data_IF_909814568477
#
_entry.id   IF_909814568477
#
_cell.length_a   1.000
_cell.length_b   1.000
_cell.length_c   1.000
_cell.angle_alpha   90.00
_cell.angle_beta   90.00
_cell.angle_gamma   90.00
#
_symmetry.space_group_name_H-M   'P 1'
#
loop_
_entity.id
_entity.type
_entity.pdbx_description
1 polymer ?
#
# COMPACT_ATOMS: atom_id res chain seq x y z
N UNK A 1 14.05 10.62 10.37
CA UNK A 1 13.15 9.71 11.52
C UNK A 1 11.80 10.43 10.99
N UNK A 2 11.13 9.99 10.99
CA UNK A 2 9.25 10.76 11.06
C UNK A 2 9.36 11.65 12.38
N UNK A 3 9.08 13.24 12.20
CA UNK A 3 9.13 14.02 13.63
C UNK A 3 7.88 12.99 14.38
N UNK A 4 8.11 13.42 16.07
CA UNK A 4 7.92 12.65 16.82
C UNK A 4 6.12 13.40 16.99
N UNK A 5 6.11 14.20 16.73
CA UNK A 5 4.28 14.75 15.93
C UNK A 5 3.87 14.06 15.14
N UNK A 6 5.01 13.47 13.76
CA UNK A 6 3.65 13.09 12.60
C UNK A 6 3.20 11.54 13.44
N UNK A 7 4.28 10.82 14.08
CA UNK A 7 3.63 9.65 15.11
C UNK A 7 2.67 9.86 15.62
N UNK A 8 2.46 10.97 16.38
CA UNK A 8 0.90 10.86 17.20
C UNK A 8 0.00 11.37 16.38
N UNK A 9 -0.07 12.57 15.61
CA UNK A 9 -0.85 12.47 14.77
C UNK A 9 -1.37 10.96 13.90
N UNK A 10 -0.82 10.43 13.61
CA UNK A 10 -1.37 9.30 12.67
C UNK A 10 -1.58 8.26 13.59
N UNK A 11 -0.76 8.38 15.03
CA UNK A 11 -1.81 7.65 15.78
C UNK A 11 -3.32 7.72 16.22
N UNK A 12 -3.20 9.60 16.57
CA UNK A 12 -4.53 9.70 16.76
C UNK A 12 -5.55 9.14 15.34
N UNK A 13 -5.51 9.34 14.34
CA UNK A 13 -6.12 9.33 13.59
C UNK A 13 -6.28 7.87 13.16
N UNK A 14 -5.72 6.62 13.51
CA UNK A 14 -6.06 5.55 13.59
C UNK A 14 -7.01 4.93 14.91
N UNK A 15 -7.07 5.82 15.84
CA UNK A 15 -7.78 5.91 16.89
C UNK A 15 -9.24 6.43 16.37
N UNK A 16 -9.27 7.20 16.19
CA UNK A 16 -10.42 7.57 15.00
C UNK A 16 -11.41 6.96 14.26
N UNK A 17 -10.20 6.47 13.56
CA UNK A 17 -10.70 5.30 12.30
C UNK A 17 -11.25 4.08 12.99
N UNK A 18 -10.66 3.67 14.08
CA UNK A 18 -10.84 2.16 14.78
C UNK A 18 -12.90 2.30 15.25
N UNK A 19 -12.48 3.51 16.16
CA UNK A 19 -13.87 3.88 16.84
C UNK A 19 -14.92 4.24 15.16
N UNK A 20 -14.45 4.68 14.29
CA UNK A 20 -15.31 5.12 13.22
C UNK A 20 -15.84 3.17 12.56
N UNK A 21 -14.91 2.67 12.36
CA UNK A 21 -15.11 1.26 11.84
C UNK A 21 -15.87 0.24 12.55
N UNK A 22 -15.96 0.39 13.85
CA UNK A 22 -16.89 -0.14 14.86
C UNK A 22 -18.86 0.43 14.66
N UNK A 23 -18.81 1.81 13.92
CA UNK A 23 -19.85 1.99 14.46
C UNK A 23 -20.71 2.40 12.50
N UNK A 24 -19.55 2.47 11.44
CA UNK A 24 -19.98 2.73 9.99
C UNK A 24 -18.83 2.02 9.36
N UNK A 25 -18.87 1.06 9.36
CA UNK A 25 -17.46 0.08 8.82
C UNK A 25 -18.08 0.10 7.10
N UNK A 26 -18.88 0.54 6.45
CA UNK A 26 -19.29 0.72 5.01
C UNK A 26 -18.43 2.07 4.55
N UNK A 27 -18.39 3.28 5.41
CA UNK A 27 -17.14 4.02 4.66
C UNK A 27 -16.11 4.13 4.67
N UNK A 28 -15.73 3.10 5.30
CA UNK A 28 -14.46 2.19 5.12
C UNK A 28 -13.66 1.32 3.93
N UNK A 29 -12.83 2.12 3.22
CA UNK A 29 -11.98 1.03 2.28
C UNK A 29 -10.79 0.94 2.07
N UNK A 30 -10.34 -0.14 2.80
CA UNK A 30 -9.32 -1.04 3.23
C UNK A 30 -8.40 -1.13 1.72
N UNK A 31 -7.06 -0.62 1.81
CA UNK A 31 -5.65 -1.30 1.08
C UNK A 31 -5.31 -1.90 1.96
N UNK A 32 -4.47 -3.14 1.45
CA UNK A 32 -3.17 -3.57 2.14
C UNK A 32 -3.03 -4.70 1.19
N UNK A 33 -1.58 -5.17 1.12
CA UNK A 33 -0.65 -6.07 0.31
C UNK A 33 0.40 -6.54 0.23
N UNK A 34 1.08 -7.62 0.17
CA UNK A 34 2.65 -8.01 0.35
C UNK A 34 3.51 -8.01 -1.37
N UNK A 35 4.53 -7.76 -1.11
CA UNK A 35 5.21 -8.60 -2.59
C UNK A 35 5.27 -9.82 -2.43
N UNK A 36 4.97 -10.57 -3.27
CA UNK A 36 5.17 -12.40 -3.47
C UNK A 36 6.56 -12.52 -3.49
N UNK A 37 7.44 -12.58 -2.29
CA UNK A 37 9.20 -12.66 -2.33
C UNK A 37 9.13 -13.31 -1.64
N UNK A 38 8.15 -14.49 -1.30
CA UNK A 38 8.35 -16.31 -1.00
C UNK A 38 6.96 -16.48 0.18
N UNK A 39 7.49 -17.87 0.74
CA UNK A 39 6.12 -17.93 1.57
C UNK A 39 5.85 -16.90 2.81
N UNK A 40 4.79 -16.77 3.27
CA UNK A 40 4.50 -16.27 4.20
C UNK A 40 4.39 -17.08 5.47
N UNK A 41 5.12 -16.74 6.63
CA UNK A 41 5.67 -16.93 7.76
C UNK A 41 5.01 -16.14 9.21
N UNK A 42 5.16 -16.47 10.40
CA UNK A 42 4.37 -16.16 11.62
C UNK A 42 4.85 -14.79 11.65
N UNK A 43 5.67 -14.41 11.35
CA UNK A 43 5.51 -12.82 11.55
C UNK A 43 4.99 -11.91 10.79
N UNK A 44 4.43 -12.26 9.26
CA UNK A 44 3.50 -11.72 8.34
C UNK A 44 1.95 -12.22 9.17
N UNK A 45 1.90 -13.13 9.64
CA UNK A 45 0.62 -13.69 10.52
C UNK A 45 -0.16 -12.68 11.47
N UNK A 46 0.98 -12.41 12.21
CA UNK A 46 0.80 -11.52 13.43
C UNK A 46 1.38 -9.90 13.21
N UNK A 47 1.76 -10.07 12.21
CA UNK A 47 2.06 -8.59 11.93
C UNK A 47 1.70 -7.42 10.86
N UNK A 48 0.80 -8.18 10.07
CA UNK A 48 -0.19 -8.24 9.22
C UNK A 48 -1.58 -8.91 8.91
N UNK A 49 -1.48 -10.00 8.92
CA UNK A 49 -3.13 -10.90 8.05
C UNK A 49 -4.03 -11.26 9.31
N UNK A 50 -3.38 -11.14 10.70
CA UNK A 50 -4.43 -11.09 11.81
C UNK A 50 -5.21 -9.81 11.55
N UNK A 51 -4.93 -9.07 11.53
CA UNK A 51 -5.36 -7.51 11.30
C UNK A 51 -6.25 -6.85 10.13
N UNK A 52 -5.74 -7.90 9.55
CA UNK A 52 -6.68 -8.07 8.18
C UNK A 52 -7.51 -8.37 8.38
N UNK A 53 -7.22 -9.50 9.17
CA UNK A 53 -8.71 -10.74 9.04
C UNK A 53 -9.45 -9.44 10.20
N UNK A 54 -9.22 -9.16 11.16
CA UNK A 54 -9.68 -8.57 12.11
C UNK A 54 -11.14 -7.01 11.40
N UNK A 55 -10.47 -6.04 10.40
CA UNK A 55 -10.87 -5.36 9.78
C UNK A 55 -12.03 -6.00 8.42
N UNK A 56 -11.64 -6.67 8.17
CA UNK A 56 -12.56 -7.58 7.04
C UNK A 56 -13.66 -8.09 7.86
N UNK A 57 -13.71 -8.64 9.36
CA UNK A 57 -14.94 -9.09 10.01
C UNK A 57 -15.55 -8.03 10.55
N UNK A 58 -15.20 -6.76 10.72
CA UNK A 58 -15.70 -5.13 10.96
C UNK A 58 -16.29 -5.05 10.03
N UNK A 59 -16.44 -5.60 8.79
CA UNK A 59 -17.33 -5.43 7.83
C UNK A 59 -16.71 -3.82 7.02
N UNK A 60 -15.39 -3.60 7.15
CA UNK A 60 -14.69 -2.77 6.06
C UNK A 60 -14.84 -2.89 4.84
N UNK A 61 -14.88 -2.68 3.41
CA UNK A 61 -14.41 -3.31 2.06
C UNK A 61 -12.97 -2.94 2.12
N UNK A 62 -12.84 -4.48 2.42
CA UNK A 62 -11.31 -4.57 2.28
C UNK A 62 -10.72 -4.85 0.73
N UNK A 63 -9.57 -4.47 0.47
CA UNK A 63 -8.68 -4.74 -0.81
C UNK A 63 -7.56 -5.59 -0.50
N UNK A 64 -6.96 -6.56 -1.14
CA UNK A 64 -6.13 -7.08 -0.80
C UNK A 64 -4.92 -7.35 -1.61
N UNK A 65 -4.34 -6.67 -1.97
CA UNK A 65 -3.05 -6.77 -3.01
C UNK A 65 -1.82 -7.72 -3.04
N UNK A 66 -1.42 -8.43 -4.00
CA UNK A 66 -0.62 -8.98 -4.59
C UNK A 66 0.45 -8.15 -5.18
N UNK A 67 1.56 -7.44 -4.54
CA UNK A 67 2.28 -6.24 -5.51
C UNK A 67 3.53 -7.01 -6.16
N UNK A 68 3.30 -7.95 -7.28
CA UNK A 68 4.12 -8.37 -8.64
C UNK A 68 4.98 -7.85 -9.03
N UNK A 69 4.38 -6.79 -9.61
CA UNK A 69 5.37 -5.75 -10.20
C UNK A 69 6.33 -5.28 -9.40
N UNK A 70 6.54 -4.76 -7.98
CA UNK A 70 7.41 -4.26 -7.40
C UNK A 70 8.30 -5.72 -6.64
N UNK A 71 8.23 -6.84 -7.23
CA UNK A 71 9.39 -7.65 -6.80
C UNK A 71 10.83 -7.66 -7.65
N UNK A 72 10.64 -6.43 -9.06
CA UNK A 72 11.47 -6.22 -9.49
C UNK A 72 12.60 -4.89 -9.05
N UNK A 73 11.89 -4.44 -7.97
CA UNK A 73 12.38 -2.88 -7.32
C UNK A 73 13.98 -4.03 -6.94
N UNK A 74 14.16 -4.66 -6.06
CA UNK A 74 14.77 -4.97 -5.58
C UNK A 74 15.44 -6.64 -5.67
N UNK A 75 15.04 -7.06 -6.59
CA UNK A 75 15.38 -8.43 -7.09
C UNK A 75 15.37 -8.50 -8.89
N UNK A 76 16.64 -9.28 -9.64
CA UNK A 76 16.59 -9.67 -10.56
C UNK A 76 16.07 -10.46 -11.41
N UNK A 77 15.77 -11.65 -10.62
CA UNK A 77 14.85 -13.05 -10.57
C UNK A 77 13.52 -12.77 -10.62
N UNK A 78 12.72 -12.97 -11.84
CA UNK A 78 11.22 -13.18 -11.67
C UNK A 78 10.69 -14.70 -11.85
N UNK A 79 11.52 -15.86 -12.08
CA UNK A 79 11.49 -17.15 -12.30
C UNK A 79 10.23 -17.83 -11.03
N UNK A 80 9.88 -17.69 -9.91
CA UNK A 80 9.09 -17.87 -9.17
C UNK A 80 8.01 -17.04 -8.43
N UNK A 81 7.64 -15.86 -9.25
CA UNK A 81 6.43 -15.23 -9.14
C UNK A 81 4.98 -15.64 -8.86
N UNK A 82 4.86 -16.11 -9.76
CA UNK A 82 3.63 -16.79 -9.90
C UNK A 82 3.29 -18.04 -9.16
N UNK A 83 4.32 -18.78 -9.15
CA UNK A 83 4.54 -19.75 -7.50
C UNK A 83 4.09 -19.27 -6.13
N UNK A 84 5.12 -17.86 -6.21
CA UNK A 84 4.90 -17.12 -4.62
C UNK A 84 3.39 -16.21 -4.57
N UNK A 85 2.79 -15.91 -6.08
CA UNK A 85 1.80 -15.47 -5.97
C UNK A 85 0.53 -16.54 -5.75
N UNK A 86 0.41 -17.74 -5.98
CA UNK A 86 -0.60 -18.76 -5.82
C UNK A 86 -0.20 -19.25 -4.50
N UNK A 87 0.94 -19.49 -4.23
CA UNK A 87 1.46 -20.10 -2.66
C UNK A 87 0.66 -18.57 -1.65
N UNK A 88 0.96 -17.20 -1.54
CA UNK A 88 0.38 -16.06 -1.09
C UNK A 88 -1.45 -16.12 -1.12
N UNK A 89 -1.61 -16.51 -2.09
CA UNK A 89 -3.29 -16.12 -1.99
C UNK A 89 -3.61 -17.60 -1.03
N UNK A 90 -3.02 -19.07 -1.40
CA UNK A 90 -3.30 -20.01 -0.02
C UNK A 90 -3.29 -19.69 1.19
N UNK A 91 -1.75 -18.96 1.37
CA UNK A 91 -1.65 -18.88 2.81
C UNK A 91 -2.54 -17.50 3.40
N UNK A 92 -3.28 -16.80 2.55
CA UNK A 92 -4.48 -15.55 3.19
C UNK A 92 -5.48 -16.37 3.34
N UNK A 93 -5.91 -17.36 2.33
CA UNK A 93 -7.11 -18.11 2.38
C UNK A 93 -7.14 -18.92 3.80
N UNK A 94 -5.95 -19.82 4.57
CA UNK A 94 -5.78 -20.42 4.94
C UNK A 94 -5.67 -19.48 6.18
N UNK A 95 -5.56 -18.49 6.38
CA UNK A 95 -5.21 -17.60 7.60
C UNK A 95 -6.14 -16.57 8.04
N UNK A 96 -7.83 -16.88 7.03
CA UNK A 96 -9.43 -16.62 7.21
C UNK A 96 -9.28 -15.44 6.33
N UNK A 97 -8.76 -14.80 5.48
CA UNK A 97 -9.24 -13.76 4.32
C UNK A 97 -10.28 -14.84 3.49
N UNK A 98 -11.11 -13.64 3.63
CA UNK A 98 -12.72 -14.48 3.08
C UNK A 98 -12.58 -13.81 1.64
N UNK A 99 -12.97 -14.65 0.66
CA UNK A 99 -12.68 -14.15 -0.48
C UNK A 99 -14.20 -13.32 -1.04
N UNK A 100 -15.21 -13.90 -0.40
CA UNK A 100 -16.66 -13.19 -0.70
C UNK A 100 -16.81 -12.05 0.05
N UNK A 101 -15.46 -11.64 1.17
CA UNK A 101 -15.61 -10.45 1.51
C UNK A 101 -14.60 -9.03 1.06
N UNK A 102 -13.46 -9.90 0.67
CA UNK A 102 -12.26 -9.32 0.68
C UNK A 102 -11.78 -9.76 -0.96
N UNK A 103 -11.88 -8.52 -1.64
CA UNK A 103 -11.41 -8.67 -3.27
C UNK A 103 -9.90 -8.49 -2.67
N UNK A 104 -9.52 -10.01 -3.69
CA UNK A 104 -7.56 -10.24 -3.48
C UNK A 104 -7.26 -10.19 -4.96
N UNK A 105 -6.25 -9.25 -5.29
CA UNK A 105 -5.77 -9.38 -7.12
C UNK A 105 -4.35 -9.12 -7.40
N UNK A 106 -3.60 -9.27 -8.19
CA UNK A 106 -2.42 -8.71 -8.41
C UNK A 106 -2.27 -7.85 -9.19
N UNK A 107 -0.56 -6.92 -9.05
CA UNK A 107 -0.74 -5.90 -10.24
C UNK A 107 -1.24 -6.45 -11.74
N UNK A 108 -0.40 -7.03 -11.70
CA UNK A 108 -0.66 -7.99 -13.38
C UNK A 108 -2.23 -8.26 -13.63
N UNK A 109 -3.12 -8.47 -12.80
CA UNK A 109 -4.55 -8.82 -13.37
C UNK A 109 -5.21 -7.79 -13.23
N UNK A 110 -4.24 -6.24 -12.93
CA UNK A 110 -5.83 -4.85 -12.88
C UNK A 110 -4.48 -3.82 -13.48
N UNK A 111 -4.24 -4.15 -14.78
CA UNK A 111 -3.20 -3.19 -15.25
C UNK A 111 -4.08 -1.42 -15.71
N UNK A 112 -4.97 -1.64 -15.10
CA UNK A 112 -5.58 -0.17 -15.41
C UNK A 112 -5.24 0.55 -13.88
N UNK A 113 -4.87 0.17 -13.23
CA UNK A 113 -4.02 0.76 -11.98
C UNK A 113 -3.33 1.24 -12.27
N UNK A 114 -2.00 1.43 -13.05
CA UNK A 114 -1.06 1.93 -13.71
C UNK A 114 -1.30 2.98 -14.49
N UNK A 115 -2.22 3.14 -15.38
CA UNK A 115 -3.33 4.55 -15.47
C UNK A 115 -2.95 5.45 -14.96
N UNK A 116 -2.78 5.27 -13.74
CA UNK A 116 -2.95 6.61 -12.73
C UNK A 116 -1.64 7.43 -12.31
N UNK A 117 -0.14 6.59 -13.21
CA UNK A 117 1.43 6.54 -12.51
C UNK A 117 1.21 7.85 -13.19
N UNK A 118 1.14 8.16 -14.91
CA UNK A 118 1.27 9.97 -15.42
C UNK A 118 1.02 11.04 -14.68
N UNK A 119 -0.84 10.87 -14.54
CA UNK A 119 -1.28 11.71 -14.02
C UNK A 119 -0.85 12.58 -12.81
N UNK A 120 -0.32 10.95 -11.78
CA UNK A 120 0.66 11.27 -10.50
C UNK A 120 2.06 11.69 -10.64
N UNK A 121 2.70 11.34 -11.28
CA UNK A 121 3.41 11.68 -11.47
C UNK A 121 3.58 12.94 -11.79
N UNK A 122 2.87 13.61 -12.69
CA UNK A 122 2.65 14.77 -13.17
C UNK A 122 2.51 15.96 -11.95
N UNK A 123 2.64 15.51 -11.00
CA UNK A 123 1.85 16.29 -9.46
C UNK A 123 3.23 16.46 -8.59
N UNK A 124 4.38 15.89 -9.07
CA UNK A 124 5.26 15.44 -7.97
C UNK A 124 6.39 15.85 -8.47
N UNK A 125 7.55 16.64 -7.75
CA UNK A 125 8.79 16.64 -8.22
C UNK A 125 9.65 15.64 -8.22
N UNK A 126 10.76 15.46 -8.74
CA UNK A 126 12.22 14.63 -8.69
C UNK A 126 13.14 14.88 -6.86
N UNK A 127 12.92 16.11 -6.40
CA UNK A 127 13.24 16.58 -5.95
C UNK A 127 12.28 15.76 -4.38
N UNK A 128 10.78 15.95 -4.93
CA UNK A 128 10.37 15.32 -3.39
C UNK A 128 10.83 13.94 -3.26
N UNK A 129 10.51 13.19 -4.23
CA UNK A 129 10.60 11.57 -4.13
C UNK A 129 12.15 11.41 -3.98
N UNK A 130 13.35 12.27 -4.49
CA UNK A 130 14.72 12.27 -3.45
C UNK A 130 14.82 12.00 -2.00
N UNK A 131 13.61 13.25 -1.82
CA UNK A 131 13.85 13.76 -0.32
C UNK A 131 13.41 12.35 0.53
N UNK A 132 12.42 11.47 -0.15
CA UNK A 132 11.64 10.62 0.69
C UNK A 132 12.70 9.59 1.68
N UNK A 133 12.68 9.58 3.37
CA UNK A 133 13.16 8.91 3.74
C UNK A 133 13.54 7.08 3.28
N UNK A 134 12.23 6.77 3.08
CA UNK A 134 12.00 5.15 3.14
C UNK A 134 13.06 4.64 1.84
N UNK A 135 12.53 5.75 0.36
CA UNK A 135 13.59 5.98 -0.79
C UNK A 135 15.01 5.70 -0.32
N UNK A 136 15.35 6.94 0.61
CA UNK A 136 17.57 6.60 0.71
C UNK A 136 17.32 5.67 1.33
N UNK A 137 16.52 4.95 2.27
CA UNK A 137 17.28 4.00 3.28
C UNK A 137 17.61 2.59 2.12
N UNK A 138 16.38 2.79 1.51
CA UNK A 138 16.25 1.58 -0.21
C UNK A 138 17.37 1.11 -0.19
N UNK A 139 18.14 2.36 -0.75
CA UNK A 139 18.93 2.68 -1.77
C UNK A 139 20.43 2.75 -1.25
N UNK A 140 20.61 3.04 0.18
CA UNK A 140 21.55 2.40 0.71
C UNK A 140 21.94 1.13 1.25
N UNK A 141 20.35 0.43 1.61
CA UNK A 141 20.16 -1.35 2.10
C UNK A 141 20.72 -2.01 0.64
N UNK A 142 20.22 -1.40 -0.73
CA UNK A 142 20.24 -2.33 -2.02
C UNK A 142 21.97 -2.12 -2.39
N UNK A 143 22.85 -0.74 -2.16
CA UNK A 143 23.77 -0.62 -2.66
C UNK A 143 24.18 -0.66 -4.72
N UNK A 144 22.76 -0.63 -4.87
CA UNK A 144 22.29 0.17 -6.27
C UNK A 144 22.42 1.17 -6.41
N UNK A 145 22.40 1.58 -7.83
CA UNK A 145 22.37 3.13 -8.24
C UNK A 145 20.81 3.38 -8.10
N UNK A 146 20.19 4.57 -8.02
CA UNK A 146 19.12 4.97 -7.96
C UNK A 146 17.69 4.63 -9.43
N UNK A 147 17.55 3.43 -9.78
CA UNK A 147 17.00 3.67 -10.43
C UNK A 147 15.15 4.42 -11.05
N UNK A 148 15.19 4.69 -11.69
CA UNK A 148 14.15 5.26 -11.91
C UNK A 148 12.50 4.29 -11.44
N UNK A 149 12.61 2.95 -11.40
CA UNK A 149 11.31 2.46 -10.52
C UNK A 149 11.76 2.76 -9.14
N UNK A 150 13.10 2.47 -8.28
CA UNK A 150 13.40 2.79 -7.12
C UNK A 150 12.79 4.34 -6.49
N UNK A 151 13.45 5.57 -7.47
CA UNK A 151 12.56 6.67 -7.56
C UNK A 151 11.01 6.99 -7.48
N UNK A 152 10.46 6.04 -8.38
CA UNK A 152 9.23 6.61 -8.55
C UNK A 152 8.35 5.25 -8.12
N UNK A 153 8.38 4.32 -7.72
CA UNK A 153 7.30 3.26 -6.70
C UNK A 153 6.68 3.78 -5.46
N UNK A 154 6.78 4.98 -4.75
CA UNK A 154 5.86 5.27 -4.01
C UNK A 154 4.79 5.82 -4.32
N UNK A 155 5.01 6.67 -5.53
CA UNK A 155 3.99 7.19 -6.34
C UNK A 155 3.05 5.91 -7.22
N UNK A 156 3.81 4.88 -7.78
CA UNK A 156 2.95 3.29 -7.77
C UNK A 156 1.94 2.86 -6.42
N UNK A 157 2.90 3.00 -5.44
CA UNK A 157 2.23 2.46 -4.56
C UNK A 157 0.67 3.40 -3.66
N UNK A 158 1.07 5.07 -4.56
CA UNK A 158 -0.44 6.03 -4.17
C UNK A 158 -1.32 5.43 -5.28
N UNK A 159 -0.64 4.95 -6.43
CA UNK A 159 -1.84 4.67 -7.73
C UNK A 159 -2.16 3.13 -6.83
N UNK A 160 -1.87 2.47 -6.44
CA UNK A 160 -2.80 1.21 -5.81
C UNK A 160 -3.87 2.08 -4.65
N UNK A 161 -3.38 2.16 -3.67
CA UNK A 161 -4.06 3.26 -3.16
C UNK A 161 -5.36 4.24 -3.34
N UNK A 162 -5.16 4.96 -4.31
CA UNK A 162 -6.03 5.51 -5.10
C UNK A 162 -7.33 5.10 -5.94
N UNK A 163 -6.80 4.27 -6.82
CA UNK A 163 -7.32 3.15 -7.38
C UNK A 163 -8.45 2.29 -7.09
N UNK A 164 -8.39 1.98 -5.90
CA UNK A 164 -9.46 1.41 -4.93
C UNK A 164 -10.12 2.36 -4.20
N UNK A 165 -10.06 3.40 -3.90
CA UNK A 165 -10.04 4.83 -3.05
C UNK A 165 -10.33 4.66 -1.73
N UNK A 166 -8.96 3.92 -1.17
CA UNK A 166 -8.48 3.28 0.16
C UNK A 166 -8.34 4.80 0.98
N UNK A 167 -9.27 4.78 2.05
CA UNK A 167 -8.56 5.68 2.69
C UNK A 167 -8.32 4.73 4.14
N UNK A 168 -8.39 3.59 4.47
CA UNK A 168 -7.33 3.15 5.45
C UNK A 168 -6.65 2.18 5.07
N UNK A 169 -5.40 2.34 5.24
CA UNK A 169 -4.00 2.00 4.92
C UNK A 169 -3.10 1.46 6.12
N UNK A 170 -3.41 0.19 6.54
CA UNK A 170 -2.77 -0.42 7.72
C UNK A 170 -1.38 -0.47 7.73
N UNK A 171 -0.70 0.04 7.73
CA UNK A 171 0.98 0.16 8.15
C UNK A 171 1.67 0.49 8.90
N UNK A 172 3.12 -0.49 8.80
CA UNK A 172 3.95 -0.16 9.58
C UNK A 172 4.52 1.15 9.87
N UNK A 173 5.12 1.81 10.97
CA UNK A 173 5.73 3.28 11.05
C UNK A 173 6.87 4.10 9.88
N UNK A 174 7.34 3.01 9.15
CA UNK A 174 8.28 2.46 8.04
C UNK A 174 7.84 3.27 6.68
N UNK A 175 6.51 3.16 6.82
CA UNK A 175 5.50 3.57 5.39
C UNK A 175 4.81 4.58 5.58
N UNK A 176 4.71 5.41 6.82
CA UNK A 176 4.29 6.80 6.95
C UNK A 176 4.23 7.93 6.38
N UNK A 177 5.93 7.81 5.54
CA UNK A 177 6.34 8.77 4.09
C UNK A 177 5.45 8.72 3.01
N UNK A 178 5.03 7.09 2.52
CA UNK A 178 4.27 6.99 1.48
C UNK A 178 2.94 7.50 1.58
N UNK A 179 2.89 6.79 2.83
CA UNK A 179 1.11 7.74 3.06
C UNK A 179 0.63 8.99 2.93
N UNK A 180 1.99 9.75 3.66
CA UNK A 180 1.82 10.87 3.42
C UNK A 180 2.01 11.91 1.57
N UNK A 181 3.22 11.16 0.88
CA UNK A 181 3.10 11.34 -0.10
C UNK A 181 1.50 10.72 -1.30
N UNK A 182 0.80 10.00 -0.83
CA UNK A 182 -0.36 9.47 -1.39
C UNK A 182 -1.59 10.65 -1.07
N UNK A 183 -1.10 11.30 0.32
CA UNK A 183 -2.27 12.13 0.43
C UNK A 183 -2.09 13.57 -0.30
N UNK A 184 -1.05 13.89 -0.11
CA UNK A 184 0.06 15.23 -1.09
C UNK A 184 -0.48 14.85 -2.93
N UNK A 185 -0.66 13.56 -3.20
CA UNK A 185 -1.01 13.56 -4.51
C UNK A 185 -2.57 13.73 -4.59
N UNK A 186 -3.01 13.03 -3.91
CA UNK A 186 -4.59 13.43 -2.87
C UNK A 186 -5.20 14.39 -3.95
N UNK A 187 -4.34 15.50 -2.45
CA UNK A 187 -4.89 16.65 -2.44
C UNK A 187 -4.34 17.38 -3.81
N UNK A 188 -3.46 17.03 -4.26
CA UNK A 188 -2.94 18.24 -5.41
C UNK A 188 -4.10 17.88 -6.94
N UNK A 189 -4.07 16.79 -6.83
CA UNK A 189 -5.20 15.85 -8.12
C UNK A 189 -6.36 16.51 -8.06
N UNK A 190 -6.99 16.61 -6.41
CA UNK A 190 -8.73 16.82 -5.93
C UNK A 190 -8.59 18.63 -6.49
N UNK A 191 -7.77 19.66 -6.58
CA UNK A 191 -7.37 20.83 -6.46
C UNK A 191 -7.23 20.99 -7.90
N UNK A 192 -6.46 19.85 -8.84
CA UNK A 192 -6.68 20.40 -9.93
C UNK A 192 -7.23 20.26 -11.36
N UNK A 193 -8.40 18.80 -10.76
CA UNK A 193 -8.73 17.97 -12.08
C UNK A 193 -10.57 17.69 -11.28
N UNK A 194 -10.67 18.09 -9.68
CA UNK A 194 -12.37 18.10 -8.92
C UNK A 194 -11.85 17.19 -8.12
N UNK A 195 -12.72 17.11 -6.88
CA UNK A 195 -12.48 16.28 -6.05
C UNK A 195 -13.34 14.29 -6.60
N UNK A 196 -12.43 13.68 -6.42
CA UNK A 196 -11.87 11.94 -6.91
C UNK A 196 -11.68 11.63 -5.85
N UNK A 197 -10.52 12.09 -5.33
CA UNK A 197 -10.03 10.69 -4.02
C UNK A 197 -10.43 11.54 -2.67
N UNK A 198 -10.11 10.45 -1.93
CA UNK A 198 -9.88 10.33 -0.72
C UNK A 198 -8.69 11.21 -0.13
N UNK A 199 -8.47 12.12 1.16
CA UNK A 199 -7.66 12.77 1.70
C UNK A 199 -7.10 12.90 3.00
#
# INVERSE_FOLDING_TARGET
MPNENSYEVALQKSNAIREGLANTPEKFTMLTGDRPTGRLHLGHYFGTLKGRVELQNMGAKTNVLIADYQVITDRDTTEHIQDNVYNMVMDYLACGIDPDKTMIYAHSAVPAANQLMLPFLSLVSEAELARNPTVKAEMEASGHELTGLLLTYPVHQACDILFCKGNVVPVGRDQLPHIELTRTIARRFNNRYGKVFPE
#
